data_IF_806149311760
#
_entry.id   IF_806149311760
#
_cell.length_a   1.000
_cell.length_b   1.000
_cell.length_c   1.000
_cell.angle_alpha   90.00
_cell.angle_beta   90.00
_cell.angle_gamma   90.00
#
_symmetry.space_group_name_H-M   'P 1'
#
loop_
_entity.id
_entity.type
_entity.pdbx_description
1 polymer ?
#
# COMPACT_ATOMS: atom_id res chain seq x y z
N UNK A 1 1.60 -4.12 35.41
CA UNK A 1 0.69 -5.37 35.05
C UNK A 1 0.63 -6.14 33.12
N UNK A 2 1.05 -6.56 33.08
CA UNK A 2 1.74 -7.35 31.70
C UNK A 2 0.47 -8.50 31.17
N UNK A 3 -0.35 -8.39 30.19
CA UNK A 3 -1.36 -8.86 29.83
C UNK A 3 -0.68 -9.16 28.30
N UNK A 4 -1.51 -10.56 28.45
CA UNK A 4 -0.91 -11.72 27.13
C UNK A 4 -2.52 -11.67 26.18
N UNK A 5 -2.37 -11.46 24.92
CA UNK A 5 -2.79 -11.24 23.96
C UNK A 5 -2.95 -12.53 23.28
N UNK A 6 -4.13 -13.24 22.73
CA UNK A 6 -4.25 -14.46 22.21
C UNK A 6 -4.69 -13.78 20.34
N UNK A 7 -4.40 -14.41 19.43
CA UNK A 7 -4.55 -14.80 17.99
C UNK A 7 -6.67 -14.62 18.21
N UNK A 8 -7.05 -13.75 17.15
CA UNK A 8 -8.41 -13.95 17.12
C UNK A 8 -9.28 -14.89 16.36
N UNK A 9 -10.44 -15.77 17.11
CA UNK A 9 -10.81 -17.10 16.16
C UNK A 9 -11.54 -16.64 14.94
N UNK A 10 -11.78 -17.46 14.12
CA UNK A 10 -12.90 -17.25 13.06
C UNK A 10 -14.05 -16.41 13.26
N UNK A 11 -14.51 -17.03 14.42
CA UNK A 11 -15.69 -16.37 14.93
C UNK A 11 -15.34 -14.90 14.90
N UNK A 12 -14.40 -14.14 15.72
CA UNK A 12 -13.90 -12.86 16.04
C UNK A 12 -13.68 -11.89 14.75
N UNK A 13 -13.10 -12.98 14.13
CA UNK A 13 -12.83 -12.38 12.56
C UNK A 13 -14.12 -11.99 11.59
N UNK A 14 -15.19 -13.14 11.43
CA UNK A 14 -16.65 -12.95 11.10
C UNK A 14 -17.11 -11.52 11.55
N UNK A 15 -17.22 -11.61 12.76
CA UNK A 15 -17.53 -10.01 13.22
C UNK A 15 -17.26 -9.04 13.20
N UNK A 16 -15.93 -8.93 12.94
CA UNK A 16 -14.72 -7.42 12.70
C UNK A 16 -15.64 -7.31 10.66
N UNK A 17 -15.41 -8.89 10.24
CA UNK A 17 -15.76 -8.24 8.69
C UNK A 17 -17.58 -7.82 8.74
N UNK A 18 -18.39 -7.90 9.11
CA UNK A 18 -19.41 -7.65 9.30
C UNK A 18 -19.85 -6.46 9.46
N UNK A 19 -18.82 -6.05 10.82
CA UNK A 19 -18.78 -4.85 11.17
C UNK A 19 -18.20 -3.76 10.51
N UNK A 20 -17.27 -4.00 9.69
CA UNK A 20 -16.64 -2.97 8.24
C UNK A 20 -17.23 -3.01 7.90
N UNK A 21 -17.55 -3.72 6.88
CA UNK A 21 -19.02 -3.76 5.85
C UNK A 21 -20.60 -3.03 6.41
N UNK A 22 -20.44 -3.17 7.70
CA UNK A 22 -21.76 -2.68 7.91
C UNK A 22 -21.40 -1.00 8.64
N UNK A 23 -20.58 -0.23 9.24
CA UNK A 23 -20.32 1.05 10.41
C UNK A 23 -19.05 1.94 9.31
N UNK A 24 -18.33 1.42 8.51
CA UNK A 24 -17.41 2.11 7.39
C UNK A 24 -17.71 2.93 6.41
N UNK A 25 -18.00 4.10 6.51
CA UNK A 25 -18.63 4.79 5.61
C UNK A 25 -18.18 4.91 3.94
N UNK A 26 -17.17 4.93 4.24
CA UNK A 26 -16.63 4.01 2.55
C UNK A 26 -17.43 2.52 1.82
N UNK A 27 -16.77 1.73 2.76
CA UNK A 27 -17.19 0.78 2.32
C UNK A 27 -18.74 0.45 2.23
N UNK A 28 -19.17 0.76 2.62
CA UNK A 28 -21.06 1.16 2.82
C UNK A 28 -21.44 1.67 1.34
N UNK A 29 -20.31 2.68 1.04
CA UNK A 29 -21.19 3.41 0.07
C UNK A 29 -20.38 2.19 -1.80
N UNK A 30 -19.95 0.93 -1.45
CA UNK A 30 -19.70 0.00 -2.37
C UNK A 30 -20.45 -0.42 -2.50
N UNK A 31 -20.93 -1.30 -3.96
CA UNK A 31 -21.59 -2.38 -4.04
C UNK A 31 -20.02 -3.81 -3.95
N UNK A 32 -20.44 -4.22 -2.25
CA UNK A 32 -19.92 -5.19 -2.18
C UNK A 32 -20.84 -6.62 -1.90
N UNK A 33 -20.21 -7.95 -2.28
CA UNK A 33 -20.85 -9.13 -2.38
C UNK A 33 -19.74 -10.04 -1.67
N UNK A 34 -19.99 -11.11 -0.58
CA UNK A 34 -19.21 -11.99 0.24
C UNK A 34 -19.75 -12.97 0.08
N UNK A 35 -18.99 -14.02 -0.93
CA UNK A 35 -19.58 -15.21 -1.34
C UNK A 35 -18.26 -16.12 -0.05
N UNK A 36 -17.93 -16.15 -0.22
CA UNK A 36 -16.61 -17.19 0.41
C UNK A 36 -15.82 -16.35 1.43
N UNK A 37 -15.36 -16.86 2.43
CA UNK A 37 -14.20 -16.38 3.07
C UNK A 37 -13.52 -16.95 4.24
N UNK A 38 -13.32 -18.35 3.80
CA UNK A 38 -11.95 -19.08 4.07
C UNK A 38 -10.96 -18.56 3.71
N UNK A 39 -10.47 -18.09 2.74
CA UNK A 39 -9.02 -17.50 1.99
C UNK A 39 -8.80 -16.07 2.82
N UNK A 40 -9.75 -15.37 2.98
CA UNK A 40 -9.60 -14.25 3.43
C UNK A 40 -9.18 -14.38 5.03
N UNK A 41 -9.86 -15.34 5.73
CA UNK A 41 -9.25 -15.78 6.95
C UNK A 41 -8.03 -16.66 7.60
N UNK A 42 -7.83 -16.96 6.46
CA UNK A 42 -6.93 -17.77 6.23
C UNK A 42 -5.52 -16.92 6.38
N UNK A 43 -5.67 -16.25 5.48
CA UNK A 43 -4.39 -15.51 4.90
C UNK A 43 -4.22 -14.15 6.55
N UNK A 44 -5.68 -13.93 6.63
CA UNK A 44 -5.26 -13.01 7.98
C UNK A 44 -4.67 -13.29 9.37
N UNK A 45 -5.15 -15.10 9.22
CA UNK A 45 -4.06 -15.77 10.38
C UNK A 45 -3.95 -15.40 12.14
N UNK A 46 -5.54 -14.61 12.04
CA UNK A 46 -5.94 -14.35 13.39
C UNK A 46 -5.31 -13.00 13.57
N UNK A 47 -4.99 -11.93 12.86
CA UNK A 47 -4.54 -10.61 13.30
C UNK A 47 -5.61 -9.78 11.97
N UNK A 48 -6.21 -8.88 12.97
CA UNK A 48 -7.42 -8.15 12.95
C UNK A 48 -6.82 -7.32 11.99
N UNK A 49 -5.42 -6.46 11.58
CA UNK A 49 -5.38 -5.41 11.14
C UNK A 49 -4.55 -6.31 9.48
N UNK A 50 -4.08 -7.44 9.58
CA UNK A 50 -3.83 -8.02 8.03
C UNK A 50 -5.32 -8.35 7.04
N UNK A 51 -6.03 -8.52 8.01
CA UNK A 51 -7.73 -8.63 7.60
C UNK A 51 -8.11 -7.57 7.05
N UNK A 52 -8.03 -6.37 7.47
CA UNK A 52 -8.57 -4.97 7.10
C UNK A 52 -7.49 -5.01 5.82
N UNK A 53 -6.15 -4.73 5.81
CA UNK A 53 -5.69 -4.76 4.94
C UNK A 53 -5.58 -5.73 3.56
N UNK A 54 -5.62 -6.70 3.82
CA UNK A 54 -6.18 -7.69 2.52
C UNK A 54 -7.74 -7.43 2.18
N UNK A 55 -8.57 -6.62 2.66
CA UNK A 55 -9.76 -6.05 2.68
C UNK A 55 -9.52 -4.94 1.57
N UNK A 56 -9.12 -3.95 2.12
CA UNK A 56 -8.28 -3.13 1.39
C UNK A 56 -7.63 -3.47 0.11
N UNK A 57 -6.71 -3.86 0.03
CA UNK A 57 -5.74 -4.71 -1.23
C UNK A 57 -7.18 -4.95 -1.95
N UNK A 58 -8.17 -5.54 -1.79
CA UNK A 58 -8.87 -6.69 -2.87
C UNK A 58 -9.69 -5.41 -3.16
N UNK A 59 -10.44 -4.48 -2.60
CA UNK A 59 -11.59 -3.28 -3.33
C UNK A 59 -10.25 -2.27 -3.98
N UNK A 60 -9.22 -1.97 -4.28
CA UNK A 60 -8.24 -1.00 -4.69
C UNK A 60 -7.91 -1.95 -5.84
N UNK A 61 -8.45 -3.23 -5.75
CA UNK A 61 -7.94 -3.63 -7.19
C UNK A 61 -9.27 -3.77 -7.93
N UNK A 62 -9.95 -3.33 -7.80
CA UNK A 62 -11.38 -3.23 -8.93
C UNK A 62 -11.96 -1.84 -9.23
N UNK A 63 -12.33 -1.50 -10.74
CA UNK A 63 -12.27 -0.87 -11.74
C UNK A 63 -13.57 0.10 -10.54
N UNK A 64 -13.47 1.29 -10.74
CA UNK A 64 -14.49 2.17 -10.26
C UNK A 64 -15.86 1.75 -10.88
N UNK A 65 -16.78 1.17 -9.90
CA UNK A 65 -18.59 1.38 -10.11
C UNK A 65 -18.51 -0.38 -10.82
N UNK A 66 -17.79 -1.73 -10.45
CA UNK A 66 -17.71 -2.71 -10.55
C UNK A 66 -18.36 -3.01 -9.20
N UNK A 67 -19.04 -4.64 -9.23
CA UNK A 67 -19.58 -4.90 -7.73
C UNK A 67 -18.34 -5.44 -7.95
N UNK A 68 -17.58 -5.37 -6.27
CA UNK A 68 -16.99 -5.93 -5.42
C UNK A 68 -17.09 -7.34 -4.79
N UNK A 69 -16.53 -8.51 -5.62
CA UNK A 69 -17.14 -10.01 -4.87
C UNK A 69 -16.16 -10.37 -4.38
N UNK A 70 -15.90 -10.70 -2.94
CA UNK A 70 -15.25 -11.51 -2.05
C UNK A 70 -15.43 -12.86 -2.33
N UNK A 71 -14.52 -13.93 -3.20
CA UNK A 71 -14.29 -15.13 -3.48
C UNK A 71 -13.11 -15.68 -2.56
N UNK A 72 -13.05 -16.62 -2.43
CA UNK A 72 -12.02 -17.69 -2.32
C UNK A 72 -10.48 -17.13 -3.51
N UNK A 73 -10.70 -17.48 -4.99
CA UNK A 73 -10.21 -17.25 -5.95
C UNK A 73 -9.91 -15.93 -6.40
N UNK A 74 -10.84 -15.01 -5.93
CA UNK A 74 -10.60 -13.47 -6.13
C UNK A 74 -9.54 -13.21 -4.93
N UNK A 75 -9.86 -12.53 -3.78
CA UNK A 75 -9.18 -13.30 -2.70
C UNK A 75 -7.63 -13.11 -3.07
N UNK A 76 -7.59 -14.87 -3.38
CA UNK A 76 -6.01 -14.92 -3.68
C UNK A 76 -5.55 -14.88 -4.60
N UNK A 77 -6.24 -14.57 -6.26
CA UNK A 77 -5.31 -14.07 -7.68
C UNK A 77 -5.22 -12.41 -7.17
N UNK A 78 -5.59 -11.60 -6.90
CA UNK A 78 -5.44 -10.05 -6.37
C UNK A 78 -4.48 -10.18 -5.54
N UNK A 79 -4.67 -10.70 -4.33
CA UNK A 79 -3.72 -10.35 -3.24
C UNK A 79 -2.01 -11.08 -4.12
N UNK A 80 -2.15 -12.15 -5.05
CA UNK A 80 -1.29 -12.70 -5.63
C UNK A 80 -0.05 -11.25 -6.23
N UNK A 81 -1.29 -10.62 -7.05
CA UNK A 81 -1.29 -9.66 -8.29
C UNK A 81 -0.52 -8.33 -7.57
N UNK A 82 -1.05 -7.64 -6.27
CA UNK A 82 -0.73 -7.02 -5.37
C UNK A 82 0.41 -7.16 -4.84
N UNK A 83 0.92 -8.13 -4.12
CA UNK A 83 2.11 -8.86 -3.64
C UNK A 83 3.41 -8.71 -4.61
N UNK A 84 2.87 -8.57 -6.03
CA UNK A 84 4.19 -8.19 -7.03
C UNK A 84 4.29 -6.62 -7.17
N UNK A 85 3.26 -6.04 -6.67
CA UNK A 85 3.36 -4.56 -6.94
C UNK A 85 3.88 -4.01 -5.67
N UNK A 86 3.69 -4.72 -4.40
CA UNK A 86 4.14 -4.90 -3.08
C UNK A 86 4.60 -5.28 -2.41
N UNK A 87 6.13 -5.70 -2.93
CA UNK A 87 7.58 -6.55 -2.79
C UNK A 87 8.01 -5.09 -1.90
N UNK A 88 7.64 -5.17 -0.83
CA UNK A 88 7.81 -4.95 1.05
C UNK A 88 9.13 -5.29 1.13
N UNK A 89 10.05 -5.81 -0.08
CA UNK A 89 11.63 -5.96 0.30
C UNK A 89 11.88 -4.90 0.43
N UNK A 90 12.44 -4.62 2.14
CA UNK A 90 13.24 -3.47 2.29
C UNK A 90 14.23 -2.89 1.19
N UNK A 91 14.95 -3.72 0.74
CA UNK A 91 15.79 -3.93 -0.12
C UNK A 91 15.86 -3.15 -1.45
N UNK A 92 14.61 -3.46 -2.25
CA UNK A 92 13.94 -2.64 -3.82
C UNK A 92 13.38 -1.09 -2.63
N UNK A 93 12.94 -1.11 -1.65
CA UNK A 93 12.91 0.56 -1.29
C UNK A 93 14.35 1.68 -1.51
N UNK A 94 15.35 1.06 -1.09
CA UNK A 94 16.43 1.44 -1.02
C UNK A 94 16.97 1.79 -2.45
N UNK A 95 16.82 0.36 -2.71
CA UNK A 95 17.87 0.74 -4.62
C UNK A 95 16.74 1.64 -5.08
N UNK A 96 15.19 1.57 -5.26
CA UNK A 96 14.46 2.95 -6.00
C UNK A 96 14.76 4.01 -5.60
N UNK A 97 14.54 4.29 -4.26
CA UNK A 97 15.08 5.89 -3.62
C UNK A 97 16.31 5.96 -4.54
N UNK A 98 17.23 5.15 -4.30
CA UNK A 98 19.15 5.63 -4.34
C UNK A 98 19.02 5.90 -5.82
N UNK A 99 18.12 5.11 -7.27
CA UNK A 99 18.23 5.22 -8.38
C UNK A 99 17.59 6.26 -9.09
N UNK A 100 16.30 6.86 -7.78
CA UNK A 100 15.81 8.64 -8.00
C UNK A 100 16.63 9.46 -7.99
N UNK A 101 17.29 9.57 -6.48
CA UNK A 101 18.28 10.86 -6.30
C UNK A 101 19.54 10.65 -7.48
N UNK A 102 20.18 9.44 -7.92
CA UNK A 102 21.32 9.21 -8.54
C UNK A 102 21.10 9.65 -10.43
N UNK A 103 19.01 9.87 -10.84
CA UNK A 103 19.09 10.62 -11.65
C UNK A 103 18.86 11.60 -11.65
N UNK A 104 18.40 12.28 -10.82
CA UNK A 104 18.46 14.04 -10.57
C UNK A 104 19.69 14.49 -10.52
N UNK A 105 20.30 14.15 -9.58
CA UNK A 105 22.08 14.54 -9.33
C UNK A 105 23.28 14.03 -10.95
N UNK A 106 22.56 12.95 -11.89
CA UNK A 106 22.81 12.81 -12.77
C UNK A 106 22.43 13.86 -13.83
N UNK A 107 21.60 14.90 -13.70
CA UNK A 107 20.70 15.40 -14.62
C UNK A 107 19.85 14.82 -15.35
N UNK A 108 19.23 13.56 -15.53
CA UNK A 108 18.51 12.52 -16.25
C UNK A 108 17.32 12.65 -15.80
N UNK A 109 15.67 13.50 -16.36
CA UNK A 109 15.00 13.77 -15.94
C UNK A 109 13.82 12.63 -16.52
N UNK A 110 14.54 11.86 -17.48
CA UNK A 110 13.59 10.80 -18.05
C UNK A 110 13.88 9.49 -16.88
N UNK A 111 14.82 8.92 -15.96
CA UNK A 111 15.41 8.29 -15.37
C UNK A 111 14.08 8.67 -13.98
N UNK A 112 14.66 10.19 -13.41
CA UNK A 112 13.83 10.49 -12.14
C UNK A 112 12.48 10.33 -12.11
N UNK A 113 12.06 10.71 -13.33
CA UNK A 113 10.14 10.56 -13.04
C UNK A 113 9.97 8.81 -13.26
N UNK A 114 10.50 7.97 -14.10
CA UNK A 114 10.58 6.75 -13.81
C UNK A 114 10.58 6.26 -12.51
N UNK A 115 11.69 6.73 -11.84
CA UNK A 115 12.01 6.02 -10.58
C UNK A 115 10.92 6.28 -9.72
N UNK A 116 10.42 7.68 -10.06
CA UNK A 116 9.32 8.26 -8.83
C UNK A 116 8.30 7.37 -9.15
N UNK A 117 7.83 7.30 -10.45
CA UNK A 117 6.55 6.79 -10.81
C UNK A 117 6.17 5.26 -10.01
N UNK A 118 7.89 4.72 -10.23
CA UNK A 118 7.83 3.86 -9.71
C UNK A 118 7.39 3.29 -8.18
N UNK A 119 8.21 4.01 -7.33
CA UNK A 119 7.64 4.31 -5.90
C UNK A 119 5.81 4.44 -5.79
N UNK A 120 5.69 5.54 -6.55
CA UNK A 120 4.23 6.08 -6.37
C UNK A 120 3.25 4.87 -6.62
N UNK A 121 3.24 3.83 -7.27
CA UNK A 121 2.82 2.81 -8.40
C UNK A 121 2.90 1.52 -7.24
N UNK A 122 4.25 1.48 -6.34
CA UNK A 122 4.64 0.63 -5.30
C UNK A 122 3.80 0.95 -4.28
N UNK A 123 3.11 1.87 -3.91
CA UNK A 123 2.66 2.80 -2.40
C UNK A 123 3.49 3.06 -1.80
N UNK A 124 4.92 4.18 -2.27
CA UNK A 124 5.86 4.38 -1.31
C UNK A 124 4.95 5.84 -0.37
N UNK A 125 5.21 5.79 0.70
CA UNK A 125 4.79 7.22 1.64
C UNK A 125 5.29 8.45 0.56
N UNK A 126 4.79 9.40 0.32
CA UNK A 126 4.62 10.70 -0.59
C UNK A 126 5.77 11.25 0.12
N UNK A 127 5.62 11.41 1.75
CA UNK A 127 6.56 12.18 2.63
C UNK A 127 7.86 11.33 2.76
N UNK A 128 7.52 10.46 2.35
CA UNK A 128 9.32 9.74 2.12
C UNK A 128 9.80 10.47 1.10
N UNK A 129 9.63 10.47 -0.07
CA UNK A 129 9.85 11.39 -1.29
C UNK A 129 10.10 12.43 -1.27
N UNK A 130 9.79 13.22 -0.96
CA UNK A 130 9.09 14.40 -0.54
C UNK A 130 10.50 14.81 0.72
N UNK A 131 11.04 14.19 1.40
CA UNK A 131 11.71 14.45 2.50
C UNK A 131 13.22 14.09 1.93
N UNK A 132 13.56 13.11 1.18
CA UNK A 132 14.73 13.19 0.04
C UNK A 132 14.87 13.69 -0.51
N UNK A 133 14.05 14.44 -1.59
CA UNK A 133 13.69 15.62 -2.66
C UNK A 133 14.42 17.03 -1.57
N UNK A 134 14.14 17.44 -0.60
CA UNK A 134 14.49 18.57 0.52
C UNK A 134 16.04 18.52 0.45
N UNK A 135 16.18 17.21 1.08
CA UNK A 135 18.10 16.79 1.23
C UNK A 135 18.80 16.60 -0.52
N UNK A 136 17.84 16.47 -1.10
CA UNK A 136 18.81 16.49 -2.52
C UNK A 136 18.66 18.03 -2.93
N UNK A 137 17.75 18.96 -2.62
CA UNK A 137 17.89 20.13 -2.70
C UNK A 137 19.03 21.11 -2.00
N UNK A 138 19.10 20.60 -0.85
CA UNK A 138 20.76 21.07 -0.35
C UNK A 138 21.75 20.91 -0.33
N UNK A 139 22.09 19.57 -0.76
CA UNK A 139 22.93 18.90 -0.73
C UNK A 139 23.61 19.00 -2.59
N UNK A 140 22.70 18.35 -3.23
CA UNK A 140 23.34 18.06 -4.79
C UNK A 140 22.88 19.12 -5.87
N UNK A 141 21.90 20.46 -5.22
CA UNK A 141 21.75 21.87 -6.09
C UNK A 141 22.36 22.80 -4.92
N UNK A 142 22.31 22.70 -4.12
CA UNK A 142 22.75 23.82 -3.10
C UNK A 142 22.46 24.86 -3.63
N UNK A 143 23.34 25.65 -3.63
CA UNK A 143 23.77 27.58 -3.40
C UNK A 143 23.78 27.59 -5.14
N UNK A 144 23.81 26.83 -5.99
CA UNK A 144 23.53 26.74 -7.84
C UNK A 144 22.49 27.21 -8.08
N UNK A 145 21.34 27.09 -7.31
CA UNK A 145 20.08 27.08 -7.75
C UNK A 145 19.15 27.42 -6.06
N UNK A 146 19.00 28.28 -5.17
CA UNK A 146 18.39 27.94 -3.59
C UNK A 146 17.07 28.15 -3.96
N UNK A 147 16.27 28.73 -4.91
CA UNK A 147 15.22 28.48 -5.52
C UNK A 147 14.76 26.93 -5.19
N UNK A 148 15.55 26.05 -5.82
CA UNK A 148 15.21 24.41 -5.66
C UNK A 148 15.00 24.05 -3.81
N UNK A 149 15.21 24.86 -2.85
CA UNK A 149 14.94 24.38 -1.74
C UNK A 149 13.65 25.25 -0.93
N UNK A 150 13.02 26.12 -2.02
CA UNK A 150 11.92 26.94 -2.11
C UNK A 150 10.49 26.22 -2.42
N UNK A 151 10.78 24.82 -2.48
CA UNK A 151 9.25 24.00 -2.83
C UNK A 151 8.20 24.52 -2.47
#
# INVERSE_FOLDING_TARGET
QVFVLKTLSVKDLSALLERVLKEDEYLRSLDIRVDETEALFRLSGGDARKLLNIIEIVISSYEQGETIVFNNDQVQKRLQKNIVLYDKNREQHYDIISAFIKSIRGSDPNGAVYWMARMIAAGEDPLFIARRMVILASEDIGLANPNAFLM
#
